data_IF_177109456426
#
_entry.id   IF_177109456426
#
_cell.length_a   1.000
_cell.length_b   1.000
_cell.length_c   1.000
_cell.angle_alpha   90.00
_cell.angle_beta   90.00
_cell.angle_gamma   90.00
#
_symmetry.space_group_name_H-M   'P 1'
#
loop_
_entity.id
_entity.type
_entity.pdbx_description
1 polymer ?
#
# COMPACT_ATOMS: atom_id res chain seq x y z
N UNK A 1 -17.75 46.14 -82.99
CA UNK A 1 -17.43 45.15 -83.55
C UNK A 1 -18.46 44.23 -82.65
N UNK A 2 -20.03 43.93 -82.08
CA UNK A 2 -20.12 43.21 -83.40
C UNK A 2 -19.89 41.84 -83.75
N UNK A 3 -20.36 40.60 -83.48
CA UNK A 3 -21.97 40.36 -83.71
C UNK A 3 -22.47 39.09 -83.20
N UNK A 4 -23.94 39.29 -82.67
CA UNK A 4 -24.56 37.90 -82.56
C UNK A 4 -25.10 37.85 -83.61
N UNK A 5 -25.91 36.24 -83.90
CA UNK A 5 -26.33 35.23 -83.14
C UNK A 5 -26.46 33.84 -84.24
N UNK A 6 -26.72 32.73 -83.39
CA UNK A 6 -27.54 31.44 -83.38
C UNK A 6 -27.45 30.54 -85.40
N UNK A 7 -28.35 29.35 -84.93
CA UNK A 7 -29.30 28.31 -84.48
C UNK A 7 -29.40 27.18 -84.23
N UNK A 8 -30.03 26.92 -83.65
CA UNK A 8 -30.23 25.28 -82.94
C UNK A 8 -30.49 24.28 -84.78
N UNK A 9 -31.08 23.37 -84.76
CA UNK A 9 -32.16 22.43 -85.05
C UNK A 9 -32.19 21.41 -83.75
N UNK A 10 -33.47 20.70 -83.71
CA UNK A 10 -33.95 19.92 -82.90
C UNK A 10 -33.93 18.10 -83.65
N UNK A 11 -33.56 17.04 -82.91
CA UNK A 11 -34.12 16.16 -83.84
C UNK A 11 -34.35 14.93 -82.51
N UNK A 12 -35.09 14.60 -82.11
CA UNK A 12 -35.70 13.31 -81.08
C UNK A 12 -35.27 12.16 -81.41
N UNK A 13 -34.80 10.77 -80.33
CA UNK A 13 -35.46 9.60 -80.37
C UNK A 13 -35.35 9.40 -78.93
N UNK A 14 -36.24 8.32 -78.90
CA UNK A 14 -36.27 7.83 -77.87
C UNK A 14 -35.45 6.67 -77.85
N UNK A 15 -34.87 5.96 -76.08
CA UNK A 15 -34.47 4.57 -76.22
C UNK A 15 -34.69 4.70 -74.57
N UNK A 16 -35.37 3.55 -74.21
CA UNK A 16 -35.61 3.44 -72.87
C UNK A 16 -34.16 2.05 -72.25
N UNK A 17 -33.48 2.41 -70.90
CA UNK A 17 -32.69 1.64 -70.37
C UNK A 17 -32.57 2.40 -68.55
N UNK A 18 -33.35 2.29 -67.87
CA UNK A 18 -33.05 0.94 -66.65
C UNK A 18 -32.34 1.67 -65.80
N UNK A 19 -33.06 2.47 -65.31
CA UNK A 19 -32.71 2.88 -63.59
C UNK A 19 -32.10 1.46 -62.45
N UNK A 20 -30.76 0.62 -63.11
CA UNK A 20 -30.27 -0.11 -62.01
C UNK A 20 -29.29 0.13 -60.74
N UNK A 21 -30.04 0.89 -59.59
CA UNK A 21 -29.68 1.29 -58.62
C UNK A 21 -27.89 0.65 -58.40
N UNK A 22 -27.05 1.07 -57.45
CA UNK A 22 -25.60 0.81 -57.63
C UNK A 22 -25.63 0.33 -56.19
N UNK A 23 -25.92 -0.95 -56.09
CA UNK A 23 -26.41 -1.48 -54.33
C UNK A 23 -25.40 -2.45 -53.89
N UNK A 24 -24.35 -2.95 -55.19
CA UNK A 24 -23.33 -4.03 -55.07
C UNK A 24 -21.79 -2.88 -54.38
N UNK A 25 -21.91 -1.93 -54.70
CA UNK A 25 -20.34 -1.31 -54.55
C UNK A 25 -20.41 -0.73 -53.40
N UNK A 26 -21.46 -0.52 -52.37
CA UNK A 26 -21.71 0.54 -51.30
C UNK A 26 -21.83 -0.68 -49.96
N UNK A 27 -21.66 -1.82 -50.64
CA UNK A 27 -21.87 -3.83 -49.66
C UNK A 27 -20.39 -4.21 -49.60
N UNK A 28 -19.86 -3.69 -50.76
CA UNK A 28 -18.11 -3.94 -50.64
C UNK A 28 -16.96 -2.80 -49.99
N UNK A 29 -17.69 -2.10 -49.69
CA UNK A 29 -16.69 -0.82 -49.28
C UNK A 29 -17.42 -0.78 -47.42
N UNK A 30 -18.57 -1.00 -47.33
CA UNK A 30 -19.35 -1.12 -45.71
C UNK A 30 -18.14 -2.42 -45.58
N UNK A 31 -18.10 -3.89 -45.96
CA UNK A 31 -17.52 -5.07 -45.63
C UNK A 31 -15.79 -4.37 -45.22
N UNK A 32 -15.34 -3.47 -46.14
CA UNK A 32 -13.59 -3.45 -46.16
C UNK A 32 -13.34 -2.45 -45.07
N UNK A 33 -14.69 -1.74 -44.68
CA UNK A 33 -14.64 -0.71 -43.29
C UNK A 33 -14.73 -1.10 -42.12
N UNK A 34 -15.71 -2.46 -42.24
CA UNK A 34 -15.95 -3.28 -40.97
C UNK A 34 -14.80 -4.29 -40.83
N UNK A 35 -14.04 -4.68 -42.03
CA UNK A 35 -12.84 -5.17 -41.85
C UNK A 35 -11.87 -4.57 -41.02
N UNK A 36 -11.65 -3.60 -41.60
CA UNK A 36 -10.34 -2.14 -40.60
C UNK A 36 -11.07 -2.12 -39.17
N UNK A 37 -12.04 -1.94 -39.24
CA UNK A 37 -12.52 -1.58 -37.75
C UNK A 37 -12.48 -3.37 -36.50
N UNK A 38 -12.70 -4.20 -37.31
CA UNK A 38 -12.19 -5.78 -36.43
C UNK A 38 -10.49 -5.51 -36.28
N UNK A 39 -10.20 -5.17 -37.43
CA UNK A 39 -8.15 -5.46 -37.07
C UNK A 39 -8.00 -4.57 -36.09
N UNK A 40 -8.48 -2.92 -36.08
CA UNK A 40 -8.17 -2.40 -34.99
C UNK A 40 -7.99 -2.76 -34.22
N UNK A 41 -9.97 -3.22 -34.14
CA UNK A 41 -9.88 -3.61 -32.30
C UNK A 41 -9.41 -4.84 -31.82
N UNK A 42 -8.54 -6.00 -32.84
CA UNK A 42 -8.05 -6.85 -32.26
C UNK A 42 -6.36 -6.69 -32.04
N UNK A 43 -5.85 -5.24 -33.07
CA UNK A 43 -4.69 -4.57 -32.32
C UNK A 43 -4.89 -3.81 -31.26
N UNK A 44 -6.05 -3.73 -30.89
CA UNK A 44 -6.11 -2.97 -30.07
C UNK A 44 -6.07 -4.12 -28.34
N UNK A 45 -6.06 -4.61 -28.60
CA UNK A 45 -6.63 -5.95 -27.68
C UNK A 45 -5.45 -6.43 -27.81
N UNK A 46 -4.68 -6.75 -28.67
CA UNK A 46 -3.10 -7.52 -28.46
C UNK A 46 -1.90 -6.38 -27.80
N UNK A 47 -2.35 -5.44 -28.18
CA UNK A 47 -1.54 -4.26 -27.20
C UNK A 47 -2.05 -4.51 -25.75
N UNK A 48 -3.42 -4.43 -25.34
CA UNK A 48 -3.27 -4.58 -24.03
C UNK A 48 -3.40 -5.72 -23.54
N UNK A 49 -3.29 -6.73 -23.95
CA UNK A 49 -2.96 -8.24 -23.39
C UNK A 49 -1.46 -8.42 -23.45
N UNK A 50 -0.43 -7.68 -23.86
CA UNK A 50 0.92 -7.09 -24.06
C UNK A 50 1.22 -6.57 -22.98
N UNK A 51 0.02 -5.06 -22.56
CA UNK A 51 0.76 -4.57 -21.52
C UNK A 51 -0.10 -5.29 -20.35
N UNK A 52 -0.59 -5.90 -20.03
CA UNK A 52 -1.04 -6.76 -18.89
C UNK A 52 -0.13 -7.68 -18.62
N UNK A 53 0.53 -8.27 -19.80
CA UNK A 53 1.42 -9.56 -19.58
C UNK A 53 2.50 -8.76 -18.71
N UNK A 54 3.10 -7.67 -19.25
CA UNK A 54 4.53 -6.59 -19.11
C UNK A 54 3.99 -6.69 -17.62
N UNK A 55 2.91 -5.79 -17.19
CA UNK A 55 2.71 -5.34 -15.88
C UNK A 55 1.95 -6.91 -14.59
N UNK A 56 1.96 -7.83 -15.47
CA UNK A 56 1.60 -9.01 -14.53
C UNK A 56 3.08 -9.37 -14.66
N UNK A 57 4.25 -9.60 -14.92
CA UNK A 57 5.44 -10.02 -14.62
C UNK A 57 5.93 -9.38 -13.73
N UNK A 58 6.16 -7.72 -13.95
CA UNK A 58 6.30 -6.57 -12.66
C UNK A 58 6.12 -7.27 -11.81
N UNK A 59 4.69 -7.74 -11.54
CA UNK A 59 4.00 -7.75 -10.07
C UNK A 59 4.32 -9.02 -9.23
N UNK A 60 4.55 -9.96 -10.78
CA UNK A 60 5.14 -11.27 -10.44
C UNK A 60 6.49 -11.27 -9.22
N UNK A 61 7.63 -10.36 -9.85
CA UNK A 61 8.92 -10.10 -9.33
C UNK A 61 8.71 -9.40 -8.45
N UNK A 62 8.01 -8.65 -8.00
CA UNK A 62 7.74 -7.98 -6.85
C UNK A 62 6.78 -8.76 -5.75
N UNK A 63 6.07 -9.33 -5.97
CA UNK A 63 5.54 -10.36 -5.13
C UNK A 63 6.31 -11.32 -4.85
N UNK A 64 7.85 -12.40 -5.59
CA UNK A 64 9.22 -13.12 -5.02
C UNK A 64 9.76 -12.22 -4.18
N UNK A 65 10.03 -10.79 -4.31
CA UNK A 65 11.38 -10.07 -3.78
C UNK A 65 10.31 -9.76 -2.37
N UNK A 66 9.12 -9.39 -2.05
CA UNK A 66 8.62 -9.64 -1.08
C UNK A 66 8.30 -10.85 0.23
N UNK A 67 8.17 -11.47 -1.08
CA UNK A 67 8.49 -12.80 -0.08
C UNK A 67 9.47 -13.55 0.16
N UNK A 68 10.47 -13.37 -0.61
CA UNK A 68 12.07 -13.46 0.34
C UNK A 68 12.28 -12.01 1.59
N UNK A 69 11.85 -11.03 1.29
CA UNK A 69 11.44 -10.25 2.72
C UNK A 69 11.04 -10.54 3.59
N UNK A 70 9.78 -11.22 3.55
CA UNK A 70 9.04 -11.74 4.95
C UNK A 70 9.76 -12.88 5.27
N UNK A 71 10.18 -14.32 4.70
CA UNK A 71 11.19 -15.04 4.79
C UNK A 71 12.55 -14.53 5.82
N UNK A 72 13.03 -13.50 5.25
CA UNK A 72 13.99 -12.61 6.26
C UNK A 72 13.89 -12.29 7.39
N UNK A 73 12.87 -11.18 7.80
CA UNK A 73 12.26 -11.08 8.79
C UNK A 73 11.66 -12.15 9.70
N UNK A 74 10.95 -12.88 8.90
CA UNK A 74 10.42 -14.49 9.59
C UNK A 74 11.64 -15.45 10.43
N UNK A 75 12.79 -15.01 9.90
CA UNK A 75 13.99 -15.64 10.28
C UNK A 75 14.89 -14.56 11.61
N UNK A 76 14.52 -13.50 11.49
CA UNK A 76 14.75 -12.62 12.54
C UNK A 76 13.98 -13.04 13.74
N UNK A 77 12.64 -12.75 13.66
CA UNK A 77 11.80 -13.06 14.45
C UNK A 77 12.36 -14.25 15.41
N UNK A 78 11.88 -15.30 14.76
CA UNK A 78 12.17 -16.74 15.14
C UNK A 78 13.65 -16.64 15.89
N UNK A 79 14.30 -15.81 15.44
CA UNK A 79 15.84 -16.19 16.25
C UNK A 79 15.97 -15.32 17.31
N UNK A 80 14.82 -13.86 17.54
CA UNK A 80 14.58 -12.95 18.39
C UNK A 80 14.48 -13.57 19.93
N UNK A 81 13.47 -14.58 20.46
CA UNK A 81 12.92 -15.54 21.36
C UNK A 81 12.32 -16.68 20.53
N UNK A 82 12.44 -17.71 21.33
CA UNK A 82 12.17 -18.82 21.41
C UNK A 82 10.44 -18.79 21.89
N UNK A 83 9.53 -18.66 21.58
CA UNK A 83 8.30 -18.86 22.31
C UNK A 83 7.06 -18.05 20.07
N UNK A 84 6.97 -19.29 20.06
CA UNK A 84 5.70 -19.19 18.90
C UNK A 84 4.04 -18.22 19.79
N UNK A 85 4.17 -17.45 19.21
CA UNK A 85 2.68 -16.03 19.05
C UNK A 85 2.32 -16.32 17.82
N UNK A 86 1.60 -17.77 18.03
CA UNK A 86 0.35 -17.54 17.04
C UNK A 86 -1.06 -16.86 16.58
N UNK A 87 -0.24 -15.34 16.53
CA UNK A 87 -0.78 -14.36 15.84
C UNK A 87 -0.93 -14.46 14.42
N UNK A 88 -2.06 -15.11 13.68
CA UNK A 88 -2.09 -15.03 12.01
C UNK A 88 -2.86 -14.11 12.40
N UNK A 89 -2.61 -12.68 11.90
CA UNK A 89 -3.19 -11.66 11.13
C UNK A 89 -3.85 -12.26 9.43
N UNK A 90 -5.11 -12.58 9.82
CA UNK A 90 -5.75 -12.46 8.48
C UNK A 90 -5.21 -11.82 7.18
N UNK A 91 -4.89 -12.77 6.04
CA UNK A 91 -5.16 -12.25 5.24
C UNK A 91 -5.80 -11.21 4.22
N UNK A 92 -5.55 -9.81 4.52
CA UNK A 92 -6.42 -8.78 3.70
C UNK A 92 -6.40 -9.09 2.21
N UNK A 93 -7.34 -9.56 1.86
CA UNK A 93 -7.29 -9.66 0.34
C UNK A 93 -7.80 -8.68 -0.76
N UNK A 94 -6.68 -7.54 -0.57
CA UNK A 94 -7.09 -6.36 -1.29
C UNK A 94 -6.97 -6.64 -2.67
N UNK A 95 -7.49 -5.88 -3.74
CA UNK A 95 -7.65 -5.64 -5.08
C UNK A 95 -6.61 -5.06 -5.00
N UNK A 96 -5.43 -5.30 -5.86
CA UNK A 96 -4.64 -4.08 -6.48
C UNK A 96 -4.53 -3.94 -7.50
N UNK A 97 -5.79 -2.46 -7.39
CA UNK A 97 -6.03 -1.31 -8.61
C UNK A 97 -4.93 -0.94 -8.85
N UNK A 98 -4.41 -1.46 -10.09
CA UNK A 98 -3.09 -0.71 -11.08
C UNK A 98 -3.30 1.10 -11.10
N UNK A 99 -1.79 1.57 -11.09
CA UNK A 99 -1.30 2.28 -11.59
C UNK A 99 0.25 2.77 -10.63
N UNK A 100 1.07 1.58 -10.62
CA UNK A 100 2.36 2.30 -10.32
C UNK A 100 3.39 0.57 -9.83
N UNK A 101 2.91 -0.06 -10.66
CA UNK A 101 3.80 -0.98 -11.08
C UNK A 101 5.19 -1.29 -10.71
N UNK A 102 6.28 -0.12 -11.85
CA UNK A 102 7.47 -0.16 -11.70
C UNK A 102 7.56 0.38 -10.20
N UNK A 103 7.27 1.60 -9.32
CA UNK A 103 7.67 2.40 -8.22
C UNK A 103 7.77 1.02 -7.42
N UNK A 104 6.28 0.22 -7.17
CA UNK A 104 6.62 -0.74 -6.37
C UNK A 104 7.64 -1.55 -6.30
N UNK A 105 7.64 -2.32 -7.62
CA UNK A 105 8.97 -3.08 -7.68
C UNK A 105 10.19 -2.70 -7.02
N UNK A 106 10.50 -1.35 -7.23
CA UNK A 106 11.64 -0.51 -6.97
C UNK A 106 12.26 -0.43 -5.43
N UNK A 107 10.48 0.14 -5.09
CA UNK A 107 10.52 0.21 -3.38
C UNK A 107 10.03 -1.53 -3.06
N UNK A 108 10.09 -2.20 -3.13
CA UNK A 108 9.97 -3.45 -2.98
C UNK A 108 11.83 -3.95 -3.03
N UNK A 109 12.19 -3.59 -4.04
CA UNK A 109 13.61 -4.75 -4.12
C UNK A 109 14.27 -3.84 -2.64
N UNK A 110 14.30 -2.56 -2.54
CA UNK A 110 14.77 -1.57 -1.43
C UNK A 110 14.26 -2.36 -0.03
N UNK A 111 13.15 -2.71 0.19
CA UNK A 111 12.64 -3.34 1.29
C UNK A 111 13.44 -4.71 1.51
N UNK A 112 13.80 -5.35 0.44
CA UNK A 112 14.20 -6.55 0.55
C UNK A 112 15.49 -6.80 0.62
N UNK A 113 16.63 -5.87 0.35
CA UNK A 113 17.66 -5.38 0.47
C UNK A 113 17.84 -4.76 2.09
N UNK A 114 17.01 -4.21 2.56
CA UNK A 114 16.84 -3.43 3.89
C UNK A 114 16.66 -5.03 4.83
N UNK A 115 16.06 -5.75 4.52
CA UNK A 115 15.56 -6.72 5.54
C UNK A 115 16.79 -7.72 5.74
N UNK A 116 17.29 -8.03 4.32
CA UNK A 116 18.48 -8.74 4.12
C UNK A 116 19.72 -8.24 5.36
N UNK A 117 20.12 -6.77 5.33
CA UNK A 117 20.96 -6.14 6.29
C UNK A 117 20.46 -6.17 7.36
N UNK A 118 19.53 -5.98 7.85
CA UNK A 118 18.83 -6.03 9.56
C UNK A 118 19.17 -7.84 9.67
N UNK A 119 18.53 -8.66 9.33
CA UNK A 119 18.82 -9.91 9.49
C UNK A 119 20.60 -10.25 9.28
N UNK A 120 21.39 -9.73 8.80
CA UNK A 120 22.72 -9.86 8.57
C UNK A 120 23.37 -9.40 10.04
N UNK A 121 22.86 -8.25 10.09
CA UNK A 121 23.43 -7.10 11.00
C UNK A 121 22.97 -8.01 12.63
N UNK A 122 21.83 -8.22 12.79
CA UNK A 122 21.43 -8.91 13.83
C UNK A 122 21.68 -10.26 13.94
N UNK A 123 22.72 -10.90 13.06
CA UNK A 123 23.07 -12.26 13.32
C UNK A 123 25.11 -12.09 13.78
N UNK A 124 25.42 -11.06 13.11
CA UNK A 124 26.56 -9.88 13.70
C UNK A 124 26.92 -10.17 15.23
N UNK A 125 25.27 -9.39 15.55
CA UNK A 125 25.21 -9.12 17.16
C UNK A 125 25.00 -10.32 17.95
N UNK A 126 24.29 -11.36 17.49
CA UNK A 126 24.41 -12.37 18.70
C UNK A 126 25.79 -13.38 18.45
N UNK A 127 26.32 -13.54 17.56
CA UNK A 127 27.67 -14.14 17.60
C UNK A 127 28.63 -12.83 18.36
N UNK A 128 28.72 -11.82 18.36
CA UNK A 128 29.20 -11.06 19.72
C UNK A 128 28.69 -11.44 20.49
N UNK A 129 27.59 -11.32 20.80
CA UNK A 129 26.54 -12.06 22.54
C UNK A 129 27.55 -12.68 22.91
N UNK A 130 27.44 -13.98 21.61
CA UNK A 130 27.62 -15.38 21.62
C UNK A 130 29.35 -15.65 22.37
N UNK A 131 30.36 -14.75 21.79
CA UNK A 131 31.55 -14.65 22.03
C UNK A 131 32.09 -14.18 23.32
N UNK A 132 31.35 -12.73 24.03
CA UNK A 132 31.09 -12.34 24.94
C UNK A 132 31.30 -13.07 26.00
N UNK A 133 29.90 -13.59 25.82
CA UNK A 133 29.10 -15.17 27.17
C UNK A 133 30.40 -15.91 27.45
N UNK A 134 30.84 -16.55 25.92
CA UNK A 134 32.13 -17.80 26.17
C UNK A 134 33.18 -17.03 27.25
N UNK A 135 33.92 -15.53 26.70
CA UNK A 135 34.65 -15.25 27.73
C UNK A 135 34.41 -14.98 29.01
N UNK A 136 33.18 -14.44 29.01
CA UNK A 136 33.02 -14.46 30.51
C UNK A 136 32.92 -16.03 31.95
N UNK A 137 32.26 -16.13 30.94
CA UNK A 137 32.18 -17.21 31.44
C UNK A 137 33.37 -18.17 31.94
N UNK A 138 34.66 -18.56 30.77
CA UNK A 138 35.95 -18.67 30.48
C UNK A 138 36.64 -18.20 31.92
N UNK A 139 36.52 -16.37 32.12
CA UNK A 139 36.98 -15.75 33.36
C UNK A 139 36.45 -15.83 33.91
N UNK A 140 34.98 -16.58 34.62
CA UNK A 140 34.68 -16.91 35.66
C UNK A 140 35.54 -18.37 35.98
N UNK A 141 35.26 -19.13 35.30
CA UNK A 141 35.63 -20.56 35.63
C UNK A 141 37.14 -20.20 36.15
N UNK A 142 38.12 -19.28 35.44
CA UNK A 142 39.33 -18.91 36.10
C UNK A 142 39.70 -18.46 37.61
N UNK A 143 38.83 -17.45 37.80
CA UNK A 143 38.67 -16.82 39.14
C UNK A 143 38.01 -17.67 39.94
N UNK A 144 36.98 -18.80 39.94
CA UNK A 144 36.86 -19.79 40.73
C UNK A 144 37.98 -20.93 40.58
N UNK A 145 39.01 -20.71 39.72
CA UNK A 145 39.85 -21.74 39.93
C UNK A 145 40.74 -20.83 41.22
N UNK A 146 41.05 -19.95 40.53
CA UNK A 146 42.27 -19.04 41.53
C UNK A 146 41.54 -18.52 42.91
N UNK A 147 40.51 -18.38 43.24
CA UNK A 147 39.76 -18.26 44.83
C UNK A 147 39.80 -19.77 45.30
N UNK A 148 39.83 -20.72 44.56
CA UNK A 148 40.12 -22.46 45.61
C UNK A 148 41.19 -22.15 45.50
N UNK A 149 42.24 -21.99 44.39
CA UNK A 149 43.90 -22.11 45.47
C UNK A 149 44.31 -21.32 46.37
N UNK A 150 43.51 -19.71 46.39
CA UNK A 150 43.64 -18.64 47.89
C UNK A 150 43.42 -19.90 48.65
N UNK A 151 42.14 -20.53 48.82
CA UNK A 151 42.09 -20.46 49.76
C UNK A 151 42.59 -22.60 50.60
N UNK A 152 42.99 -23.08 49.30
CA UNK A 152 43.93 -23.52 49.36
C UNK A 152 44.95 -23.41 50.33
N UNK A 153 46.25 -22.29 49.95
CA UNK A 153 46.89 -21.58 50.23
C UNK A 153 46.62 -20.68 51.40
N UNK A 154 45.39 -20.20 52.05
CA UNK A 154 44.90 -20.13 53.35
C UNK A 154 44.62 -21.03 54.34
N UNK A 155 44.28 -22.55 54.04
CA UNK A 155 44.45 -23.73 54.47
C UNK A 155 45.86 -23.89 55.11
N UNK A 156 46.81 -24.02 54.29
CA UNK A 156 48.15 -24.33 54.23
C UNK A 156 49.12 -23.46 55.17
N UNK A 157 48.94 -22.10 55.32
CA UNK A 157 49.59 -20.77 56.13
C UNK A 157 48.37 -20.84 57.39
N UNK A 158 47.35 -21.22 57.43
CA UNK A 158 46.47 -21.65 58.94
C UNK A 158 46.83 -23.14 59.65
N UNK A 159 47.38 -23.76 58.89
CA UNK A 159 48.23 -25.08 59.28
C UNK A 159 49.64 -24.58 59.92
N UNK A 160 50.48 -24.46 59.23
CA UNK A 160 51.86 -23.87 59.40
C UNK A 160 51.87 -22.53 60.49
N UNK A 161 50.73 -22.14 60.74
CA UNK A 161 50.54 -20.96 61.93
C UNK A 161 50.27 -22.42 63.22
N UNK A 162 49.58 -23.05 62.88
CA UNK A 162 48.81 -23.38 63.98
C UNK A 162 50.57 -24.91 64.67
N UNK A 163 50.94 -25.23 63.96
CA UNK A 163 52.47 -26.21 64.31
C UNK A 163 53.47 -24.94 64.49
N UNK A 164 53.27 -23.58 64.11
CA UNK A 164 54.25 -22.61 64.61
C UNK A 164 53.64 -22.44 66.18
N UNK A 165 52.78 -22.15 66.52
CA UNK A 165 51.76 -21.84 67.71
C UNK A 165 52.15 -23.16 68.32
N UNK A 166 51.90 -24.40 67.97
CA UNK A 166 52.27 -25.36 68.77
C UNK A 166 53.74 -25.72 68.72
N UNK A 167 54.92 -24.86 68.27
CA UNK A 167 56.22 -25.24 68.94
C UNK A 167 56.32 -24.10 69.52
N UNK A 168 55.85 -22.86 69.49
CA UNK A 168 56.25 -21.75 70.57
C UNK A 168 55.49 -22.30 71.76
N UNK A 169 54.40 -22.70 72.07
CA UNK A 169 53.40 -23.57 73.26
C UNK A 169 54.34 -24.72 73.92
N UNK A 170 54.98 -25.45 73.06
CA UNK A 170 55.94 -26.74 73.95
C UNK A 170 57.28 -25.93 73.84
N UNK A 171 57.79 -24.95 73.92
CA UNK A 171 59.21 -24.86 74.72
C UNK A 171 58.71 -23.54 75.52
N UNK A 172 58.41 -24.14 76.77
CA UNK A 172 58.61 -23.49 77.71
C UNK A 172 60.17 -22.95 78.14
N UNK A 173 59.78 -21.63 78.55
CA UNK A 173 60.99 -21.05 79.67
C UNK A 173 62.41 -20.87 78.50
N UNK A 174 62.07 -19.36 77.70
CA UNK A 174 63.21 -18.52 77.68
C UNK A 174 62.83 -16.97 77.34
N UNK A 175 62.62 -15.92 77.82
CA UNK A 175 62.18 -14.50 77.86
C UNK A 175 63.54 -14.16 76.34
N UNK A 176 62.65 -13.74 75.45
CA UNK A 176 63.08 -13.16 74.51
C UNK A 176 62.41 -12.01 73.53
N UNK A 177 62.22 -10.20 73.97
CA UNK A 177 61.81 -9.19 73.44
C UNK A 177 61.98 -8.70 72.23
N UNK A 178 61.29 -9.56 71.09
CA UNK A 178 61.38 -8.87 69.71
C UNK A 178 59.91 -9.07 68.82
N UNK A 179 60.04 -8.15 67.57
CA UNK A 179 59.21 -7.83 66.47
C UNK A 179 57.65 -7.45 67.00
N UNK A 180 57.80 -6.34 67.55
CA UNK A 180 56.54 -5.30 66.95
C UNK A 180 57.05 -4.91 65.76
N UNK A 181 57.47 -5.56 64.60
CA UNK A 181 57.93 -4.68 62.67
C UNK A 181 56.71 -5.23 62.10
N UNK A 182 56.22 -3.70 61.78
CA UNK A 182 55.29 -3.67 60.86
C UNK A 182 54.55 -3.30 60.74
N UNK A 183 53.57 -1.85 61.26
CA UNK A 183 52.70 -1.08 60.62
C UNK A 183 52.91 0.57 60.79
N UNK A 184 54.42 0.85 60.51
CA UNK A 184 54.32 2.83 60.95
C UNK A 184 55.64 2.59 59.65
N UNK A 185 54.97 2.96 58.57
CA UNK A 185 55.47 3.70 57.11
C UNK A 185 54.85 3.28 56.12
N UNK A 186 53.46 3.80 56.15
CA UNK A 186 53.02 4.34 54.94
C UNK A 186 52.69 5.60 55.21
N UNK A 187 53.16 6.73 54.88
CA UNK A 187 53.63 8.25 55.04
C UNK A 187 51.70 8.79 54.62
N UNK A 188 51.89 9.26 55.34
CA UNK A 188 50.67 10.70 54.90
C UNK A 188 51.30 11.89 55.50
N UNK A 189 51.63 12.89 55.59
CA UNK A 189 51.90 13.97 56.02
C UNK A 189 51.05 15.07 55.75
N UNK A 190 50.85 15.60 57.47
CA UNK A 190 50.17 16.57 57.08
C UNK A 190 51.14 17.41 58.59
N UNK A 191 51.80 18.31 58.24
CA UNK A 191 52.63 19.14 59.15
C UNK A 191 51.98 19.92 59.69
N UNK A 192 52.18 20.13 61.08
CA UNK A 192 52.54 21.57 61.89
C UNK A 192 53.06 21.26 63.36
N UNK A 193 53.76 21.89 63.68
CA UNK A 193 53.80 22.78 65.28
C UNK A 193 54.55 21.90 66.35
N UNK A 194 55.63 22.34 66.44
CA UNK A 194 56.06 23.00 67.88
C UNK A 194 56.34 22.48 69.40
N UNK A 195 57.37 22.85 70.00
CA UNK A 195 57.81 22.78 71.27
C UNK A 195 57.79 21.04 71.90
N UNK A 196 59.06 21.14 73.04
CA UNK A 196 59.65 22.39 73.42
C UNK A 196 60.58 21.18 74.51
N UNK A 197 61.75 21.37 74.92
CA UNK A 197 62.40 21.51 75.91
C UNK A 197 63.09 19.62 76.20
N UNK A 198 64.07 19.24 76.96
CA UNK A 198 65.75 20.33 77.10
C UNK A 198 66.13 19.10 77.61
N UNK A 199 67.46 19.68 77.15
CA UNK A 199 68.64 19.85 78.07
C UNK A 199 68.99 18.37 78.26
N UNK A 200 70.62 18.15 78.46
CA UNK A 200 71.96 18.21 79.03
C UNK A 200 72.99 17.60 78.93
N UNK A 201 73.82 18.69 78.29
CA UNK A 201 74.90 18.34 78.42
C UNK A 201 75.92 17.92 79.43
N UNK A 202 76.96 17.24 79.27
CA UNK A 202 78.45 16.60 79.78
C UNK A 202 78.53 16.91 81.18
N UNK A 203 79.18 15.59 81.53
CA UNK A 203 80.12 15.89 82.71
C UNK A 203 81.16 14.21 82.71
N UNK A 204 82.53 14.39 82.38
CA UNK A 204 83.39 13.82 83.04
C UNK A 204 85.04 14.03 83.38
N UNK A 205 84.53 15.28 83.59
CA UNK A 205 86.15 16.19 84.14
C UNK A 205 87.24 14.96 85.35
N UNK A 206 87.98 14.64 84.66
CA UNK A 206 89.33 14.78 85.44
C UNK A 206 89.95 14.02 85.95
N UNK A 207 91.21 13.21 85.76
CA UNK A 207 92.49 13.14 86.42
C UNK A 207 93.71 12.71 85.52
N UNK A 208 94.25 14.48 86.11
CA UNK A 208 95.87 14.04 85.61
C UNK A 208 96.87 13.28 86.36
N UNK A 209 97.80 12.64 85.08
CA UNK A 209 99.03 12.78 85.39
C UNK A 209 100.31 12.47 84.54
N UNK A 210 101.33 13.43 83.92
CA UNK A 210 101.78 14.22 83.25
C UNK A 210 103.02 13.18 83.12
N UNK A 211 102.75 12.63 81.54
CA UNK A 211 104.31 12.02 81.12
C UNK A 211 103.93 11.74 79.66
N UNK A 212 103.20 12.53 78.71
CA UNK A 212 102.71 11.83 77.34
C UNK A 212 102.92 12.77 75.83
N UNK A 213 103.59 13.68 76.49
CA UNK A 213 103.19 14.80 75.35
C UNK A 213 103.97 14.66 73.63
N UNK A 214 104.02 13.06 73.64
CA UNK A 214 104.38 12.03 72.08
C UNK A 214 103.48 11.41 71.59
N UNK A 215 102.73 10.94 72.79
CA UNK A 215 101.56 9.68 72.68
C UNK A 215 100.24 10.36 72.26
N UNK A 216 100.14 11.81 73.22
CA UNK A 216 98.62 12.21 72.89
C UNK A 216 98.79 13.45 71.54
N UNK A 217 99.82 13.39 70.73
CA UNK A 217 99.97 14.00 70.03
C UNK A 217 99.92 13.24 68.53
N UNK A 218 99.97 12.31 68.77
CA UNK A 218 99.56 11.24 67.46
C UNK A 218 98.52 10.72 67.86
N UNK A 219 97.67 10.34 69.43
CA UNK A 219 96.25 9.77 68.86
C UNK A 219 95.57 11.22 69.17
N UNK A 220 95.93 12.15 68.54
CA UNK A 220 95.11 13.24 68.90
C UNK A 220 95.34 13.61 67.15
N UNK A 221 96.29 13.56 66.71
CA UNK A 221 96.49 13.06 65.20
C UNK A 221 95.75 12.02 64.42
N UNK A 222 95.93 11.07 65.34
CA UNK A 222 94.56 9.88 64.92
C UNK A 222 93.13 9.45 64.78
N UNK A 223 93.13 10.78 65.82
CA UNK A 223 91.54 11.12 65.95
C UNK A 223 91.02 11.93 65.08
N UNK A 224 91.56 13.07 64.54
CA UNK A 224 91.44 13.91 63.80
C UNK A 224 91.65 13.59 62.34
N UNK A 225 92.22 12.78 61.83
CA UNK A 225 92.56 11.58 60.71
C UNK A 225 91.22 10.99 60.39
N UNK A 226 90.73 10.64 61.62
CA UNK A 226 89.43 9.83 61.59
C UNK A 226 88.32 10.14 60.97
N UNK A 227 87.98 11.43 61.87
CA UNK A 227 87.31 12.53 61.96
C UNK A 227 86.97 13.25 60.47
N UNK A 228 88.55 13.34 59.82
CA UNK A 228 88.69 14.11 58.57
C UNK A 228 87.98 12.97 57.31
N UNK A 229 88.56 11.80 57.90
CA UNK A 229 87.61 10.63 56.55
C UNK A 229 86.43 10.30 57.20
N UNK A 230 85.95 10.54 57.80
CA UNK A 230 84.85 10.21 58.27
C UNK A 230 83.85 11.20 57.96
N UNK A 231 84.38 12.72 57.72
CA UNK A 231 83.42 13.88 57.19
C UNK A 231 83.43 13.89 56.01
N UNK A 232 85.12 13.77 54.99
CA UNK A 232 84.82 12.96 53.85
C UNK A 232 83.88 12.57 52.95
N UNK A 233 83.64 11.02 53.73
CA UNK A 233 82.51 10.35 53.54
C UNK A 233 81.27 10.68 53.27
N UNK A 234 80.86 11.33 54.11
CA UNK A 234 79.39 12.12 54.50
C UNK A 234 79.27 13.18 53.62
N UNK A 235 80.32 13.90 53.48
CA UNK A 235 80.75 14.71 52.04
C UNK A 235 80.35 13.79 50.84
N UNK A 236 80.75 13.34 50.41
CA UNK A 236 80.25 12.38 49.05
C UNK A 236 79.12 11.79 49.37
N UNK A 237 78.66 10.75 50.38
CA UNK A 237 77.23 10.77 50.67
C UNK A 237 76.27 11.34 50.18
N UNK A 238 76.48 12.69 50.90
CA UNK A 238 75.30 14.31 50.99
C UNK A 238 75.55 14.59 49.36
N UNK A 239 76.68 14.57 48.55
CA UNK A 239 76.07 14.83 47.23
C UNK A 239 75.94 13.47 46.56
N UNK A 240 75.84 12.71 47.07
CA UNK A 240 75.13 11.60 46.04
C UNK A 240 73.91 11.52 46.26
N UNK A 241 73.10 11.93 47.46
CA UNK A 241 71.80 12.39 47.85
C UNK A 241 70.86 12.98 47.29
N UNK A 242 71.82 14.53 47.07
CA UNK A 242 71.50 15.58 46.72
C UNK A 242 71.28 15.38 45.07
N UNK A 243 72.37 14.45 44.43
CA UNK A 243 72.46 14.15 43.04
C UNK A 243 71.28 13.64 42.54
N UNK A 244 71.05 12.06 43.76
CA UNK A 244 69.65 11.32 43.11
C UNK A 244 68.44 12.29 43.26
N UNK A 245 68.33 12.88 44.71
CA UNK A 245 67.01 13.90 44.70
C UNK A 245 66.72 14.83 43.42
N UNK A 246 68.18 15.38 43.00
CA UNK A 246 67.59 16.30 41.94
C UNK A 246 67.10 15.68 40.77
N UNK A 247 67.73 14.20 40.45
CA UNK A 247 67.44 13.53 39.67
C UNK A 247 65.91 12.69 39.44
N UNK A 248 65.23 12.70 40.92
CA UNK A 248 63.70 12.39 41.09
C UNK A 248 62.98 13.79 41.21
N UNK A 249 63.48 14.66 41.10
CA UNK A 249 62.80 16.41 40.94
C UNK A 249 62.65 16.08 39.33
N UNK A 250 63.72 16.34 38.63
CA UNK A 250 63.67 16.51 37.19
C UNK A 250 62.58 15.48 37.02
N UNK A 251 62.38 14.11 37.20
CA UNK A 251 61.65 13.19 36.59
C UNK A 251 60.37 13.12 36.94
N UNK A 252 59.77 14.10 38.08
CA UNK A 252 58.44 14.15 38.54
C UNK A 252 58.12 15.40 37.86
N UNK A 253 59.11 16.50 37.33
CA UNK A 253 58.47 17.50 37.13
C UNK A 253 58.44 16.99 35.56
N UNK A 254 58.97 16.41 34.78
CA UNK A 254 58.68 15.61 33.65
C UNK A 254 57.29 14.79 33.51
N UNK A 255 57.01 13.82 34.56
CA UNK A 255 55.78 13.44 34.87
C UNK A 255 54.71 14.34 34.64
N UNK A 256 54.91 15.30 35.61
CA UNK A 256 53.79 16.17 36.12
C UNK A 256 53.67 17.05 34.39
N UNK A 257 54.72 17.63 33.86
CA UNK A 257 54.41 18.35 32.41
C UNK A 257 53.90 17.52 31.48
N UNK A 258 53.69 16.36 31.34
CA UNK A 258 52.90 15.25 30.74
C UNK A 258 51.58 15.48 31.35
N UNK A 259 51.63 15.05 32.36
CA UNK A 259 50.16 15.36 32.98
C UNK A 259 49.27 16.29 32.32
N UNK A 260 50.39 17.61 32.71
CA UNK A 260 49.20 18.88 32.55
C UNK A 260 49.08 18.91 30.55
N UNK A 261 49.67 18.63 29.91
CA UNK A 261 49.20 18.29 28.61
C UNK A 261 48.45 17.88 27.90
N UNK A 262 48.83 16.21 29.11
CA UNK A 262 47.37 15.23 28.52
C UNK A 262 45.97 15.94 28.81
N UNK A 263 46.25 16.70 30.26
CA UNK A 263 44.81 17.15 30.88
C UNK A 263 44.47 18.15 29.87
N UNK A 264 45.19 19.15 29.35
CA UNK A 264 45.17 20.18 28.24
C UNK A 264 44.28 20.15 27.10
N UNK A 265 44.93 18.63 26.07
CA UNK A 265 44.23 17.89 25.35
C UNK A 265 42.82 17.57 25.01
N UNK A 266 42.52 16.92 26.89
CA UNK A 266 41.45 16.15 27.43
C UNK A 266 40.34 17.23 27.32
N UNK A 267 40.79 18.56 27.66
CA UNK A 267 39.88 19.62 28.13
C UNK A 267 39.30 20.49 26.64
N UNK A 268 40.40 20.08 25.62
CA UNK A 268 39.73 20.60 24.36
C UNK A 268 38.99 19.71 23.82
N UNK A 269 39.33 18.20 23.81
CA UNK A 269 38.53 16.90 23.64
C UNK A 269 36.81 17.49 23.91
N UNK A 270 36.81 17.38 25.28
CA UNK A 270 35.72 17.82 26.03
C UNK A 270 34.67 18.64 24.98
N UNK A 271 35.45 19.81 25.29
CA UNK A 271 35.18 20.97 25.01
C UNK A 271 34.40 21.00 23.07
N UNK A 272 34.81 19.88 22.24
CA UNK A 272 34.63 19.47 20.96
C UNK A 272 33.24 18.83 21.12
N UNK A 273 33.07 17.92 22.09
CA UNK A 273 32.19 16.66 22.14
C UNK A 273 30.78 17.66 23.21
N UNK A 274 31.06 18.35 23.76
CA UNK A 274 29.89 19.10 24.25
C UNK A 274 29.52 20.32 22.59
N UNK A 275 30.08 20.59 21.98
CA UNK A 275 29.76 21.55 20.59
C UNK A 275 29.05 20.76 19.86
N UNK A 276 29.40 19.20 19.54
CA UNK A 276 28.81 18.26 19.06
C UNK A 276 27.38 18.23 19.55
N UNK A 277 27.77 17.74 21.00
CA UNK A 277 26.17 17.12 21.48
C UNK A 277 24.93 18.59 21.60
N UNK A 278 25.25 20.10 21.36
CA UNK A 278 24.62 21.37 21.35
C UNK A 278 24.06 21.47 20.00
N UNK A 279 25.48 20.54 18.60
CA UNK A 279 24.57 21.24 17.39
C UNK A 279 23.70 20.10 17.89
N UNK A 280 24.00 18.83 17.92
CA UNK A 280 22.65 17.62 17.93
C UNK A 280 21.70 18.16 18.35
N UNK A 281 21.51 18.24 19.75
CA UNK A 281 20.16 18.98 20.07
C UNK A 281 19.51 20.40 19.48
N UNK A 282 20.27 20.66 18.79
CA UNK A 282 19.72 22.22 18.30
C UNK A 282 19.27 21.37 17.18
N UNK A 283 19.78 20.24 16.11
CA UNK A 283 19.32 19.79 15.05
C UNK A 283 17.86 18.64 15.54
N UNK A 284 17.72 17.63 16.42
CA UNK A 284 16.84 17.14 16.88
C UNK A 284 15.33 18.11 17.42
N UNK A 285 15.66 19.21 18.19
CA UNK A 285 14.65 20.42 18.00
C UNK A 285 14.35 20.98 16.32
N UNK A 286 15.05 20.92 15.76
CA UNK A 286 14.31 21.06 14.08
C UNK A 286 13.92 20.25 13.74
N UNK A 287 14.15 18.45 14.02
CA UNK A 287 13.44 18.09 13.03
C UNK A 287 12.16 17.39 13.94
N UNK A 288 12.10 17.83 15.35
CA UNK A 288 10.59 17.79 15.87
C UNK A 288 9.65 18.85 15.32
N UNK A 289 10.22 19.91 15.43
CA UNK A 289 9.19 21.10 14.48
C UNK A 289 8.83 20.33 13.16
N UNK A 290 9.39 20.28 12.20
CA UNK A 290 9.23 19.75 11.09
C UNK A 290 8.44 18.47 11.10
N UNK A 291 8.37 17.86 11.46
CA UNK A 291 8.15 16.34 12.17
C UNK A 291 6.58 16.93 12.34
N UNK A 292 6.33 17.64 13.33
CA UNK A 292 4.79 18.41 13.73
C UNK A 292 4.29 18.60 12.58
N UNK A 293 4.62 19.95 12.16
CA UNK A 293 4.47 20.07 10.61
C UNK A 293 3.81 19.55 9.72
N UNK A 294 4.70 18.52 9.35
CA UNK A 294 4.16 17.72 8.53
C UNK A 294 3.27 16.48 8.66
N UNK A 295 3.20 16.52 10.29
CA UNK A 295 2.05 15.23 10.89
C UNK A 295 0.67 16.58 10.92
N UNK A 296 0.56 18.03 10.97
CA UNK A 296 -0.54 18.84 10.71
C UNK A 296 -0.60 18.82 9.43
N UNK A 297 0.22 18.61 8.67
CA UNK A 297 -0.15 18.45 7.29
C UNK A 297 -1.06 17.18 6.74
N UNK A 298 -0.80 16.43 7.05
CA UNK A 298 -1.41 15.25 6.93
C UNK A 298 -2.39 14.84 7.32
N UNK A 299 -2.75 15.27 8.76
CA UNK A 299 -4.19 15.52 9.06
C UNK A 299 -4.89 16.25 8.42
N UNK A 300 -4.66 17.84 7.92
CA UNK A 300 -5.20 18.40 7.17
C UNK A 300 -5.76 17.44 5.52
N UNK A 301 -4.85 17.17 5.12
CA UNK A 301 -4.66 16.22 3.62
C UNK A 301 -6.15 14.84 4.11
N UNK A 302 -5.90 14.22 5.28
CA UNK A 302 -6.89 13.29 5.63
C UNK A 302 -8.35 13.88 5.91
N UNK A 303 -8.43 14.99 6.75
CA UNK A 303 -9.55 15.42 6.52
C UNK A 303 -10.29 16.04 5.13
N UNK A 304 -9.49 16.69 4.49
CA UNK A 304 -10.00 17.03 2.73
C UNK A 304 -10.11 15.73 2.15
N UNK A 305 -9.35 14.31 2.67
CA UNK A 305 -9.78 13.05 1.85
C UNK A 305 -11.23 12.79 2.14
N UNK A 306 -11.38 12.75 3.47
CA UNK A 306 -12.51 12.09 3.89
C UNK A 306 -13.97 13.47 3.61
N UNK A 307 -13.46 14.38 3.45
CA UNK A 307 -14.64 15.58 2.69
C UNK A 307 -15.21 14.90 1.25
N UNK A 308 -13.78 14.46 0.70
CA UNK A 308 -14.02 14.31 -0.58
C UNK A 308 -15.21 12.94 -0.49
N UNK A 309 -14.85 11.83 -0.16
CA UNK A 309 -15.47 10.27 0.13
C UNK A 309 -16.50 11.09 0.78
N UNK A 310 -17.15 11.66 1.39
CA UNK A 310 -18.18 11.87 1.75
C UNK A 310 -18.94 12.41 0.19
N UNK A 311 -18.93 13.36 -0.39
CA UNK A 311 -19.38 14.41 -1.47
C UNK A 311 -19.39 13.06 -1.63
N UNK A 312 -18.17 12.55 -3.18
CA UNK A 312 -18.36 11.20 -3.46
C UNK A 312 -19.46 10.33 -3.37
N UNK A 313 -20.17 9.70 -1.92
CA UNK A 313 -20.90 9.24 -1.46
C UNK A 313 -22.29 9.77 -2.13
N UNK A 314 -22.38 11.03 -1.72
CA UNK A 314 -23.76 12.05 -2.03
C UNK A 314 -24.21 12.35 -3.23
N UNK A 315 -22.86 12.12 -3.81
CA UNK A 315 -23.16 12.26 -5.17
C UNK A 315 -23.58 10.91 -5.89
N UNK A 316 -23.16 9.76 -5.83
CA UNK A 316 -23.45 8.33 -6.06
C UNK A 316 -25.27 8.14 -5.43
N UNK A 317 -25.52 8.89 -4.45
CA UNK A 317 -26.41 8.33 -3.89
C UNK A 317 -27.88 9.61 -4.69
N UNK A 318 -27.08 10.37 -5.56
CA UNK A 318 -28.27 11.32 -6.20
C UNK A 318 -28.04 10.85 -7.17
N UNK A 319 -27.26 10.12 -7.74
CA UNK A 319 -26.93 9.31 -9.39
C UNK A 319 -28.07 8.32 -9.07
N UNK A 320 -28.02 7.36 -8.26
CA UNK A 320 -28.79 6.33 -8.00
C UNK A 320 -29.77 6.37 -8.05
N UNK A 321 -30.73 7.86 -7.39
CA UNK A 321 -31.92 8.29 -7.45
C UNK A 321 -32.83 8.64 -8.72
N UNK A 322 -31.51 9.13 -9.83
CA UNK A 322 -31.71 9.38 -11.19
C UNK A 322 -31.73 8.20 -12.00
N UNK A 323 -30.98 7.22 -11.54
CA UNK A 323 -30.73 5.69 -12.65
C UNK A 323 -32.39 5.36 -12.48
N UNK A 324 -32.69 5.18 -10.78
CA UNK A 324 -34.18 5.06 -10.28
C UNK A 324 -35.55 5.37 -11.07
N UNK A 325 -35.33 6.85 -11.25
CA UNK A 325 -36.52 7.38 -11.92
C UNK A 325 -36.43 6.84 -13.52
N UNK A 326 -35.33 7.01 -14.06
CA UNK A 326 -35.11 6.70 -15.48
C UNK A 326 -35.33 4.97 -15.82
N UNK A 327 -35.32 4.02 -15.13
CA UNK A 327 -35.49 3.00 -14.56
C UNK A 327 -37.32 3.04 -14.86
N UNK A 328 -37.90 3.53 -14.01
CA UNK A 328 -39.26 3.85 -13.61
C UNK A 328 -39.60 4.33 -15.30
N UNK A 329 -39.47 5.30 -15.77
CA UNK A 329 -39.82 5.99 -16.81
C UNK A 329 -39.65 4.57 -18.04
N UNK A 330 -38.58 3.91 -18.24
CA UNK A 330 -38.17 2.99 -19.12
C UNK A 330 -39.46 1.92 -18.88
N UNK A 331 -39.46 1.80 -17.86
CA UNK A 331 -40.67 0.88 -17.02
C UNK A 331 -42.32 0.84 -18.02
N UNK A 332 -42.53 2.34 -17.48
CA UNK A 332 -43.64 3.06 -18.77
C UNK A 332 -43.85 3.06 -19.53
N UNK A 333 -42.50 3.46 -20.57
CA UNK A 333 -42.38 3.44 -21.96
C UNK A 333 -42.37 2.03 -22.31
N UNK A 334 -42.14 1.04 -22.14
CA UNK A 334 -42.09 -0.34 -22.51
C UNK A 334 -43.51 -1.07 -22.38
N UNK A 335 -44.74 -0.55 -21.13
CA UNK A 335 -45.67 -0.79 -21.21
C UNK A 335 -46.45 -0.07 -22.08
N UNK A 336 -46.35 1.48 -22.11
CA UNK A 336 -46.81 1.92 -23.44
C UNK A 336 -47.04 1.45 -24.76
N UNK A 337 -45.88 0.84 -25.08
CA UNK A 337 -45.21 0.46 -26.29
C UNK A 337 -45.88 -0.87 -26.50
N UNK A 338 -45.92 -1.83 -25.43
CA UNK A 338 -46.59 -3.14 -25.35
C UNK A 338 -47.75 -3.23 -25.63
N UNK A 339 -48.63 -2.13 -25.57
CA UNK A 339 -49.64 -1.55 -25.07
C UNK A 339 -50.28 -1.47 -26.74
N UNK A 340 -49.54 -0.22 -27.62
CA UNK A 340 -49.90 0.14 -28.75
C UNK A 340 -49.34 -1.16 -29.96
N UNK A 341 -48.23 -1.87 -29.60
CA UNK A 341 -47.93 -3.01 -30.37
C UNK A 341 -49.19 -4.32 -30.37
N UNK A 342 -49.90 -4.57 -29.20
CA UNK A 342 -51.18 -5.12 -28.76
C UNK A 342 -52.18 -4.62 -29.93
N UNK A 343 -52.95 -3.28 -29.86
CA UNK A 343 -53.68 -2.46 -30.90
C UNK A 343 -53.36 -2.79 -31.74
N UNK A 344 -51.85 -2.96 -32.42
CA UNK A 344 -51.24 -2.20 -34.10
C UNK A 344 -52.21 -4.54 -34.57
N UNK A 345 -51.61 -5.18 -33.91
CA UNK A 345 -51.78 -6.40 -34.08
C UNK A 345 -53.52 -6.82 -34.20
N UNK A 346 -54.20 -6.10 -33.39
CA UNK A 346 -55.85 -6.00 -33.51
C UNK A 346 -56.28 -5.35 -34.55
N UNK A 347 -55.47 -4.16 -35.36
CA UNK A 347 -55.77 -3.77 -36.46
C UNK A 347 -55.07 -4.77 -37.50
N UNK A 348 -53.83 -4.98 -37.64
CA UNK A 348 -53.48 -6.25 -38.46
C UNK A 348 -54.78 -7.04 -38.53
N UNK A 349 -55.32 -8.28 -37.44
CA UNK A 349 -55.90 -8.91 -37.64
C UNK A 349 -57.30 -8.07 -38.18
N UNK A 350 -57.65 -6.85 -37.55
CA UNK A 350 -58.91 -6.53 -38.74
C UNK A 350 -58.90 -6.30 -40.36
N UNK A 351 -57.62 -5.84 -40.55
CA UNK A 351 -56.92 -5.34 -41.84
C UNK A 351 -57.60 -7.04 -42.62
N UNK A 352 -56.91 -8.11 -42.07
CA UNK A 352 -57.21 -9.46 -42.71
C UNK A 352 -58.66 -9.87 -42.64
N UNK A 353 -59.11 -9.80 -41.56
CA UNK A 353 -60.57 -10.09 -41.83
C UNK A 353 -61.63 -8.86 -42.94
N UNK A 354 -61.34 -8.08 -42.99
CA UNK A 354 -62.06 -6.82 -43.91
C UNK A 354 -61.58 -7.42 -45.03
N UNK A 355 -60.49 -7.87 -45.59
CA UNK A 355 -60.26 -8.14 -46.76
C UNK A 355 -60.72 -10.10 -47.26
N UNK A 356 -60.70 -10.40 -45.99
CA UNK A 356 -61.63 -11.93 -46.55
C UNK A 356 -62.98 -11.80 -46.64
N UNK A 357 -63.59 -10.67 -46.22
CA UNK A 357 -65.27 -10.25 -46.27
C UNK A 357 -65.19 -9.94 -47.37
N UNK A 358 -64.63 -8.95 -47.59
CA UNK A 358 -64.48 -7.98 -48.91
C UNK A 358 -64.33 -9.06 -50.01
N UNK A 359 -63.52 -10.26 -50.16
CA UNK A 359 -63.03 -11.33 -51.40
C UNK A 359 -64.24 -12.01 -51.39
N UNK A 360 -64.93 -12.37 -50.12
CA UNK A 360 -66.49 -13.45 -50.06
C UNK A 360 -67.52 -12.46 -50.66
N UNK A 361 -67.41 -11.40 -50.16
CA UNK A 361 -68.62 -10.54 -51.15
C UNK A 361 -68.53 -10.22 -52.18
N UNK A 362 -67.18 -10.33 -53.02
CA UNK A 362 -66.84 -10.47 -54.03
C UNK A 362 -67.23 -11.35 -55.23
N UNK A 363 -66.81 -12.16 -54.51
CA UNK A 363 -67.24 -13.67 -54.77
C UNK A 363 -68.75 -13.95 -54.86
N UNK A 364 -69.42 -13.23 -53.88
CA UNK A 364 -70.86 -13.40 -54.11
C UNK A 364 -71.78 -12.83 -55.20
N UNK A 365 -71.13 -11.01 -55.43
CA UNK A 365 -71.10 -10.21 -56.36
C UNK A 365 -71.45 -11.38 -57.59
N UNK A 366 -70.05 -11.40 -58.20
CA UNK A 366 -69.98 -12.31 -59.30
C UNK A 366 -71.18 -13.28 -59.55
N UNK A 367 -71.53 -14.29 -58.78
CA UNK A 367 -72.47 -15.45 -58.71
C UNK A 367 -74.00 -14.46 -59.02
N UNK A 368 -73.89 -13.32 -58.34
CA UNK A 368 -75.09 -12.61 -58.82
C UNK A 368 -75.23 -12.54 -60.23
N UNK A 369 -74.17 -11.69 -60.31
CA UNK A 369 -74.26 -11.28 -62.30
C UNK A 369 -74.34 -12.32 -62.95
N UNK A 370 -73.35 -13.53 -62.97
CA UNK A 370 -73.73 -14.78 -63.87
C UNK A 370 -74.96 -15.01 -63.68
N UNK A 371 -75.57 -15.39 -62.54
CA UNK A 371 -76.93 -15.43 -62.69
C UNK A 371 -77.61 -14.59 -63.37
N UNK A 372 -77.46 -13.48 -63.26
CA UNK A 372 -78.67 -11.93 -63.51
C UNK A 372 -78.55 -12.18 -65.40
N UNK A 373 -76.88 -12.65 -65.84
CA UNK A 373 -76.37 -12.49 -67.21
C UNK A 373 -77.39 -14.44 -67.82
N UNK A 374 -77.24 -14.79 -67.04
CA UNK A 374 -78.56 -16.39 -67.36
C UNK A 374 -79.71 -16.19 -67.72
N UNK A 375 -80.30 -15.34 -66.50
CA UNK A 375 -82.11 -14.47 -67.00
C UNK A 375 -82.01 -13.65 -67.63
N UNK A 376 -81.00 -12.98 -67.97
CA UNK A 376 -81.16 -12.13 -69.46
C UNK A 376 -81.36 -12.50 -70.54
N UNK A 377 -80.55 -14.00 -70.46
CA UNK A 377 -80.27 -14.57 -71.95
C UNK A 377 -81.61 -15.68 -71.95
N UNK A 378 -82.20 -15.31 -71.19
CA UNK A 378 -83.46 -16.73 -70.85
C UNK A 378 -84.74 -15.74 -71.24
N UNK A 379 -84.84 -14.54 -70.80
CA UNK A 379 -85.59 -12.77 -71.42
C UNK A 379 -85.80 -12.48 -72.54
N UNK A 380 -84.00 -12.97 -73.32
CA UNK A 380 -84.04 -12.66 -74.46
C UNK A 380 -84.27 -13.55 -75.50
N UNK A 381 -84.07 -14.94 -75.31
CA UNK A 381 -84.86 -15.80 -75.65
C UNK A 381 -86.62 -16.34 -76.19
N UNK A 382 -87.06 -16.07 -74.53
CA UNK A 382 -88.25 -15.97 -74.49
C UNK A 382 -89.30 -14.89 -75.03
N UNK A 383 -88.63 -13.98 -75.54
CA UNK A 383 -88.91 -12.50 -75.98
C UNK A 383 -88.62 -12.61 -77.71
N UNK A 384 -87.69 -13.43 -78.12
CA UNK A 384 -87.49 -14.02 -79.11
C UNK A 384 -88.69 -15.21 -79.88
N UNK A 385 -88.99 -15.70 -78.85
CA UNK A 385 -89.96 -17.06 -79.01
C UNK A 385 -90.95 -15.99 -79.20
N UNK A 386 -91.38 -15.14 -78.31
CA UNK A 386 -93.17 -13.99 -78.69
C UNK A 386 -93.18 -13.40 -80.03
N UNK A 387 -91.32 -12.69 -80.07
CA UNK A 387 -91.68 -12.66 -81.56
C UNK A 387 -92.30 -12.97 -82.47
N UNK A 388 -91.39 -14.22 -82.63
CA UNK A 388 -91.59 -15.51 -83.59
C UNK A 388 -93.13 -15.72 -83.52
N UNK A 389 -93.65 -16.37 -82.30
CA UNK A 389 -95.05 -16.58 -82.13
C UNK A 389 -96.31 -15.22 -82.90
N UNK A 390 -95.73 -14.05 -82.40
CA UNK A 390 -96.51 -12.65 -82.90
C UNK A 390 -96.56 -12.43 -85.04
N UNK A 391 -95.01 -12.77 -85.09
CA UNK A 391 -95.01 -12.69 -86.43
C UNK A 391 -95.67 -14.17 -87.33
N UNK A 392 -96.06 -14.85 -86.40
CA UNK A 392 -96.59 -16.36 -87.13
C UNK A 392 -98.74 -15.83 -86.70
N UNK A 393 -98.65 -15.06 -85.72
CA UNK A 393 -99.91 -14.47 -85.65
C UNK A 393 -100.19 -13.49 -86.17
N UNK A 394 -99.42 -12.77 -87.17
CA UNK A 394 -99.09 -11.54 -88.12
C UNK A 394 -100.07 -12.18 -89.35
N UNK A 395 -98.95 -13.81 -89.72
CA UNK A 395 -99.46 -14.22 -90.56
C UNK A 395 -101.28 -15.25 -90.90
N UNK A 396 -101.50 -15.09 -89.57
CA UNK A 396 -102.79 -16.38 -89.25
C UNK A 396 -103.67 -15.00 -88.73
N UNK A 397 -104.50 -14.31 -89.93
CA UNK A 397 -105.34 -13.22 -90.34
C UNK A 397 -106.47 -14.23 -90.11
N UNK A 398 -107.42 -14.39 -88.91
CA UNK A 398 -108.75 -14.38 -88.09
C UNK A 398 -108.45 -14.20 -86.97
N UNK A 399 -108.78 -13.99 -85.95
CA UNK A 399 -109.82 -13.70 -84.95
C UNK A 399 -109.08 -14.19 -83.62
N UNK A 400 -108.79 -13.05 -82.88
CA UNK A 400 -109.59 -12.53 -81.94
C UNK A 400 -108.51 -11.43 -80.74
N UNK A 401 -108.76 -10.24 -80.93
CA UNK A 401 -108.54 -9.23 -79.98
C UNK A 401 -108.86 -9.37 -78.37
N UNK A 402 -108.23 -10.42 -77.55
CA UNK A 402 -108.11 -10.47 -76.12
C UNK A 402 -107.37 -9.51 -75.52
N UNK A 403 -107.93 -8.30 -75.54
CA UNK A 403 -107.63 -7.07 -74.15
C UNK A 403 -107.01 -8.21 -73.36
N UNK A 404 -106.00 -7.94 -73.17
CA UNK A 404 -104.84 -8.29 -71.45
C UNK A 404 -104.76 -7.35 -70.79
N UNK A 405 -105.82 -7.82 -69.08
CA UNK A 405 -105.99 -7.09 -68.24
C UNK A 405 -104.70 -6.38 -67.23
N UNK A 406 -103.70 -5.44 -67.55
CA UNK A 406 -102.96 -4.89 -67.29
C UNK A 406 -103.40 -4.11 -65.20
N UNK A 407 -104.05 -4.96 -64.88
CA UNK A 407 -105.28 -4.84 -63.36
C UNK A 407 -104.94 -5.95 -62.65
N UNK A 408 -104.28 -6.39 -61.66
CA UNK A 408 -104.21 -7.32 -60.65
C UNK A 408 -102.91 -7.88 -60.38
N UNK A 409 -101.88 -6.73 -60.01
CA UNK A 409 -101.15 -7.17 -58.87
C UNK A 409 -100.35 -5.48 -58.05
N UNK A 410 -101.83 -5.76 -57.83
CA UNK A 410 -102.03 -5.21 -56.20
C UNK A 410 -101.96 -5.58 -54.84
N UNK A 411 -100.81 -6.58 -55.09
CA UNK A 411 -100.35 -7.00 -53.80
C UNK A 411 -100.56 -5.99 -52.62
N UNK A 412 -101.43 -5.74 -51.82
CA UNK A 412 -101.49 -5.23 -50.80
C UNK A 412 -99.93 -5.54 -49.85
N UNK A 413 -99.50 -4.47 -49.51
CA UNK A 413 -98.67 -4.43 -48.39
C UNK A 413 -99.55 -4.46 -47.44
N UNK A 414 -99.65 -5.44 -46.57
CA UNK A 414 -100.35 -6.08 -44.91
C UNK A 414 -100.07 -5.57 -44.45
N UNK A 415 -99.95 -4.24 -43.80
CA UNK A 415 -99.41 -3.89 -42.49
C UNK A 415 -100.63 -4.83 -41.26
N UNK A 416 -99.44 -5.94 -40.63
CA UNK A 416 -99.97 -6.25 -39.74
C UNK A 416 -99.17 -5.24 -38.75
N UNK A 417 -100.56 -4.76 -38.03
CA UNK A 417 -100.08 -3.84 -36.76
C UNK A 417 -99.92 -4.22 -35.12
N UNK A 418 -99.12 -4.03 -34.71
CA UNK A 418 -99.00 -3.72 -32.87
C UNK A 418 -99.35 -4.95 -32.38
N UNK A 419 -97.51 -5.37 -31.88
CA UNK A 419 -97.72 -5.07 -30.64
C UNK A 419 -96.45 -4.62 -30.19
N UNK A 420 -96.42 -3.58 -29.47
CA UNK A 420 -95.53 -3.04 -28.24
C UNK A 420 -94.62 -2.35 -28.83
N UNK A 421 -94.39 -1.33 -29.19
CA UNK A 421 -93.41 -0.69 -28.73
C UNK A 421 -92.47 -0.05 -27.66
N UNK A 422 -91.18 -0.80 -26.80
CA UNK A 422 -91.04 -0.35 -26.12
C UNK A 422 -89.75 0.77 -26.48
N UNK A 423 -89.61 1.81 -26.26
CA UNK A 423 -88.40 2.92 -26.79
C UNK A 423 -87.37 2.83 -26.14
N UNK A 424 -86.67 2.13 -26.70
CA UNK A 424 -85.19 2.30 -26.43
C UNK A 424 -84.46 3.44 -27.37
N UNK A 425 -84.41 3.97 -27.04
CA UNK A 425 -83.38 6.00 -27.57
C UNK A 425 -82.07 4.79 -27.77
N UNK A 426 -81.90 5.50 -29.19
CA UNK A 426 -80.84 5.37 -29.84
C UNK A 426 -79.76 6.31 -28.77
N UNK A 427 -78.57 5.95 -27.80
CA UNK A 427 -77.87 6.43 -27.53
C UNK A 427 -76.90 6.46 -28.33
N UNK A 428 -76.05 7.36 -28.78
CA UNK A 428 -74.35 7.94 -29.16
C UNK A 428 -73.38 6.96 -28.05
N UNK A 429 -73.03 6.63 -28.65
CA UNK A 429 -71.77 6.36 -27.63
C UNK A 429 -70.67 7.64 -27.87
N UNK A 430 -71.03 8.58 -26.30
CA UNK A 430 -70.02 9.85 -26.12
C UNK A 430 -68.61 9.63 -26.53
N UNK A 431 -67.36 9.72 -27.44
CA UNK A 431 -65.97 10.26 -27.17
C UNK A 431 -65.86 10.42 -26.04
N UNK A 432 -65.58 10.17 -24.49
CA UNK A 432 -64.96 10.42 -23.74
C UNK A 432 -63.59 10.47 -23.84
N UNK A 433 -63.29 11.56 -23.94
CA UNK A 433 -61.62 11.89 -23.55
C UNK A 433 -61.47 11.39 -22.46
N UNK A 434 -59.83 11.27 -21.98
CA UNK A 434 -59.60 11.11 -20.62
C UNK A 434 -58.00 11.50 -20.32
N UNK A 435 -57.75 12.40 -20.03
CA UNK A 435 -56.17 12.77 -19.63
C UNK A 435 -55.16 11.58 -18.90
#
# INVERSE_FOLDING_TARGET
>A
MEQLPQPSPQLSDHLIHSDQVPYFEVVSEEHELEGKEVEYFRERVERLEREREETNGAMFKALESLTSTKDSLSRVIEGLEGEKDENFVEDGKGEWLGLESKMLLEETRLISRLAIEVETRVDRYKEMRRKEKRELESSLVSLTEENRDVNNLLRIALLEKETLEKRIKGHDHKRMPLLQFGLQKVGFGFMMGGGNNEESTESCGSKSDGSECEEEVVSLASTVERIMKNLRLEITQLRRSLGESRSDTERLQCLTEKQAKEIAENKLYIKELEDRERILAQNVEEFLMEIKAAEEEVARWKEACELEVEAGKKEIEERNKVVAALKQELHKTKAALDISNGKLRLKEELAITAITAQEAAERSLQLADTRAVGLRRQVEELTRQLEEAEKRERNSHKVRRLCWPWQLFKLRFGNIANTRVENTKRMLPEMQALI
#
